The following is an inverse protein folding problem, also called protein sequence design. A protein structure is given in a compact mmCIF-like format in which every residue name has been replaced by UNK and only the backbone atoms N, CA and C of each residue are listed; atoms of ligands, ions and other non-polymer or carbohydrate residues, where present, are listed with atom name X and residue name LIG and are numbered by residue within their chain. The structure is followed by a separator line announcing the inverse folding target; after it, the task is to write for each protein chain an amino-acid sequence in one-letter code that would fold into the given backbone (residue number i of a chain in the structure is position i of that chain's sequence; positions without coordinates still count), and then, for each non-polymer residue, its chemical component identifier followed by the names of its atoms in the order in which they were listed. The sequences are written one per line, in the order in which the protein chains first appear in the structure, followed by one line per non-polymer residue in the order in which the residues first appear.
data_IF_940749345765
#
_entry.id   IF_940749345765
#
_cell.length_a   1.000
_cell.length_b   1.000
_cell.length_c   1.000
_cell.angle_alpha   90.00
_cell.angle_beta   90.00
_cell.angle_gamma   90.00
#
_symmetry.space_group_name_H-M   'P 1'
#
loop_
_entity.id
_entity.type
_entity.pdbx_description
1 polymer ?
#
# COMPACT_ATOMS: atom_id res chain seq x y z
N UNK A 1 -32.13 -26.40 -18.41
CA UNK A 1 -31.05 -26.12 -18.43
C UNK A 1 -29.84 -26.73 -18.29
N UNK A 2 -29.05 -27.11 -19.43
CA UNK A 2 -28.25 -27.93 -19.22
C UNK A 2 -27.24 -27.51 -19.02
N UNK A 3 -26.25 -28.53 -18.37
CA UNK A 3 -24.71 -27.85 -18.20
C UNK A 3 -24.03 -27.87 -19.60
N UNK A 4 -24.30 -28.37 -21.05
CA UNK A 4 -23.82 -28.67 -22.09
C UNK A 4 -23.24 -27.30 -22.76
N UNK A 5 -23.44 -26.59 -22.10
CA UNK A 5 -23.22 -24.68 -22.80
C UNK A 5 -22.13 -24.70 -22.74
N UNK A 6 -21.09 -25.30 -21.80
CA UNK A 6 -20.06 -25.19 -21.05
C UNK A 6 -18.97 -25.40 -22.30
N UNK A 7 -18.29 -24.49 -23.15
CA UNK A 7 -17.13 -25.08 -24.06
C UNK A 7 -15.90 -25.99 -23.47
N UNK A 8 -15.22 -26.26 -24.15
CA UNK A 8 -14.16 -27.28 -23.75
C UNK A 8 -13.11 -26.24 -23.12
N UNK A 9 -13.11 -25.14 -23.28
CA UNK A 9 -11.77 -24.24 -22.78
C UNK A 9 -12.05 -23.49 -21.92
N UNK A 10 -13.53 -23.45 -21.45
CA UNK A 10 -13.86 -22.81 -20.02
C UNK A 10 -13.02 -23.09 -19.24
N UNK A 11 -12.88 -24.37 -18.36
CA UNK A 11 -12.05 -24.64 -17.63
C UNK A 11 -10.70 -24.30 -17.04
N UNK A 12 -9.65 -24.56 -18.05
CA UNK A 12 -8.49 -23.77 -18.29
C UNK A 12 -8.28 -22.29 -18.32
N UNK A 13 -9.21 -21.15 -18.53
CA UNK A 13 -9.47 -20.12 -18.73
C UNK A 13 -9.74 -19.48 -17.46
N UNK A 14 -10.43 -19.97 -16.36
CA UNK A 14 -10.67 -20.25 -15.26
C UNK A 14 -10.01 -20.47 -14.53
N UNK A 15 -9.33 -21.83 -14.67
CA UNK A 15 -8.37 -22.16 -13.89
C UNK A 15 -6.64 -20.90 -13.88
N UNK A 16 -6.54 -20.57 -14.98
CA UNK A 16 -5.48 -19.49 -15.03
C UNK A 16 -5.76 -18.86 -14.26
N UNK A 17 -7.27 -17.80 -14.39
CA UNK A 17 -7.44 -16.52 -13.98
C UNK A 17 -7.70 -16.89 -12.32
N UNK A 18 -8.13 -17.80 -11.32
CA UNK A 18 -7.63 -17.90 -10.67
C UNK A 18 -6.35 -17.95 -9.85
N UNK A 19 -5.54 -18.60 -10.66
CA UNK A 19 -4.16 -18.57 -10.80
C UNK A 19 -3.80 -17.43 -10.57
N UNK A 20 -3.65 -16.17 -12.11
CA UNK A 20 -3.57 -14.86 -11.34
C UNK A 20 -3.99 -14.33 -10.48
N UNK A 21 -5.07 -13.80 -10.09
CA UNK A 21 -5.99 -13.68 -8.97
C UNK A 21 -5.06 -13.80 -7.80
N UNK A 22 -4.73 -15.24 -7.45
CA UNK A 22 -4.17 -15.38 -6.21
C UNK A 22 -2.75 -15.21 -6.42
N UNK A 23 -1.86 -15.41 -7.64
CA UNK A 23 -0.53 -14.33 -7.46
C UNK A 23 -0.83 -13.27 -7.40
N UNK A 24 -1.34 -12.21 -7.97
CA UNK A 24 -1.38 -10.93 -7.51
C UNK A 24 -2.16 -10.46 -6.15
N UNK A 25 -2.58 -11.44 -5.41
CA UNK A 25 -3.28 -10.99 -4.41
C UNK A 25 -1.78 -11.36 -3.19
N UNK A 26 -1.49 -12.47 -3.45
CA UNK A 26 0.03 -12.56 -2.64
C UNK A 26 1.35 -11.43 -2.87
N UNK A 27 1.27 -11.35 -4.13
CA UNK A 27 2.04 -9.83 -4.42
C UNK A 27 1.64 -8.71 -3.53
N UNK A 28 0.42 -8.43 -3.90
CA UNK A 28 -0.12 -7.43 -3.47
C UNK A 28 0.42 -7.39 -1.60
N UNK A 29 -0.76 -8.33 -1.05
CA UNK A 29 -0.04 -8.47 0.50
C UNK A 29 1.21 -7.82 0.54
N UNK A 30 2.40 -8.57 0.20
CA UNK A 30 3.86 -8.34 0.64
C UNK A 30 4.44 -6.95 0.26
N UNK A 31 3.68 -6.55 -1.07
CA UNK A 31 4.04 -5.28 -1.13
C UNK A 31 3.53 -4.34 0.37
N UNK A 32 1.97 -4.48 0.67
CA UNK A 32 1.53 -3.78 1.33
C UNK A 32 2.55 -4.26 3.13
N UNK A 33 2.85 -4.99 2.92
CA UNK A 33 3.71 -5.85 4.30
C UNK A 33 4.97 -4.90 4.23
N UNK A 34 5.79 -4.98 3.06
CA UNK A 34 6.84 -4.25 2.90
C UNK A 34 6.59 -2.59 3.29
N UNK A 35 5.75 -2.07 2.57
CA UNK A 35 5.19 -0.68 2.79
C UNK A 35 5.12 -0.21 4.41
N UNK A 36 4.39 -1.34 5.35
CA UNK A 36 4.00 -0.87 6.35
C UNK A 36 5.43 -1.14 7.31
N UNK A 37 6.14 -2.20 6.62
CA UNK A 37 7.89 -2.61 7.26
C UNK A 37 8.71 -1.38 7.45
N UNK A 38 8.59 -0.39 5.80
CA UNK A 38 9.38 0.56 5.38
C UNK A 38 9.32 1.68 6.37
N UNK A 39 7.78 1.72 6.61
CA UNK A 39 7.24 3.13 7.33
C UNK A 39 7.62 2.86 8.65
N UNK A 40 7.33 1.22 9.17
CA UNK A 40 7.92 1.21 10.68
C UNK A 40 9.35 1.77 10.82
N UNK A 41 10.49 0.76 10.02
CA UNK A 41 11.74 1.04 10.12
C UNK A 41 12.22 2.94 10.24
N UNK A 42 11.49 3.25 9.84
CA UNK A 42 11.57 4.82 9.25
C UNK A 42 11.13 6.03 10.53
N UNK A 43 10.68 5.42 11.01
CA UNK A 43 9.28 5.94 12.48
C UNK A 43 10.03 5.95 13.68
N UNK A 44 10.63 6.36 14.33
CA UNK A 44 11.03 6.66 15.75
C UNK A 44 10.36 6.13 16.69
N UNK A 45 10.79 4.65 17.06
CA UNK A 45 9.79 4.26 18.17
C UNK A 45 9.08 2.67 17.74
N UNK A 46 9.54 2.78 16.79
CA UNK A 46 8.48 1.09 16.44
C UNK A 46 6.85 1.52 16.44
N UNK A 47 6.85 1.82 14.98
CA UNK A 47 5.10 2.02 14.96
C UNK A 47 4.47 0.73 14.79
N UNK A 48 4.70 -0.51 14.88
CA UNK A 48 4.02 -1.41 15.01
C UNK A 48 3.66 -1.81 16.77
N UNK A 49 4.83 -1.34 17.55
CA UNK A 49 4.70 -1.29 19.30
C UNK A 49 3.43 -0.51 19.18
N UNK A 50 3.29 0.64 18.75
CA UNK A 50 2.24 1.72 19.07
C UNK A 50 0.97 1.67 18.78
N UNK A 51 0.78 1.06 17.40
CA UNK A 51 -0.40 0.51 17.01
C UNK A 51 -1.22 -0.17 18.18
N UNK A 52 0.00 -1.26 18.72
CA UNK A 52 -0.76 -2.20 19.51
C UNK A 52 -0.75 -1.59 20.76
N UNK A 53 0.02 -0.98 21.12
CA UNK A 53 -0.85 -0.18 22.62
C UNK A 53 -2.17 0.64 22.25
N UNK A 54 -2.48 1.29 21.23
CA UNK A 54 -3.62 1.52 21.07
C UNK A 54 -3.49 2.90 20.81
N UNK A 55 -2.35 3.70 20.39
CA UNK A 55 -1.98 5.27 20.50
C UNK A 55 -2.59 5.54 19.07
N UNK A 56 -3.89 6.69 19.87
CA UNK A 56 -4.86 7.17 18.36
C UNK A 56 -3.98 7.55 17.26
N UNK A 57 -3.14 8.33 17.66
CA UNK A 57 -2.05 9.41 16.32
C UNK A 57 -1.14 8.10 15.45
N UNK A 58 -0.60 7.03 16.31
CA UNK A 58 -0.43 6.31 15.32
C UNK A 58 -1.29 5.12 14.56
N UNK A 59 -2.55 4.97 14.99
CA UNK A 59 -3.68 4.04 14.38
C UNK A 59 -4.28 4.82 13.49
N UNK A 60 -4.20 6.11 13.20
CA UNK A 60 -4.81 6.89 12.56
C UNK A 60 -3.82 7.01 11.48
N UNK A 61 -2.72 6.62 11.55
CA UNK A 61 -1.76 7.62 10.69
C UNK A 61 -1.25 6.14 9.73
N UNK A 62 -1.29 4.98 10.18
CA UNK A 62 -0.78 3.48 10.28
C UNK A 62 -2.29 3.41 9.22
N UNK A 63 -3.42 3.18 9.66
CA UNK A 63 -4.71 3.23 8.58
C UNK A 63 -4.30 4.12 7.39
N UNK A 64 -4.48 5.23 7.27
CA UNK A 64 -4.15 6.00 6.26
C UNK A 64 -3.05 5.58 5.44
N UNK A 65 -1.92 5.07 6.08
CA UNK A 65 -0.84 4.66 5.38
C UNK A 65 -0.90 3.05 4.13
N UNK A 66 -2.10 2.72 5.16
CA UNK A 66 -2.36 1.48 4.49
C UNK A 66 -2.50 1.74 3.06
N UNK A 67 -3.84 2.65 3.31
CA UNK A 67 -4.86 2.90 2.25
C UNK A 67 -4.10 3.99 0.98
N UNK A 68 -3.08 4.39 1.23
CA UNK A 68 -1.79 4.72 0.63
C UNK A 68 -1.60 3.63 -0.16
N UNK A 69 -0.73 2.58 0.47
CA UNK A 69 -0.38 1.89 -0.18
C UNK A 69 -1.13 0.97 -0.97
N UNK A 70 -2.68 0.45 -0.66
CA UNK A 70 -3.63 -0.17 -1.46
C UNK A 70 -3.20 0.39 -2.84
N UNK A 71 -4.01 2.18 -2.62
CA UNK A 71 -4.05 2.77 -4.31
C UNK A 71 -2.62 2.36 -5.04
N UNK A 72 -1.33 2.67 -4.46
CA UNK A 72 -0.27 2.42 -5.10
C UNK A 72 -0.40 0.53 -5.86
N UNK A 73 -0.57 -0.29 -4.67
CA UNK A 73 -0.40 -1.85 -5.46
C UNK A 73 -1.61 -2.02 -6.26
N UNK A 74 -3.19 -1.75 -6.02
CA UNK A 74 -3.76 -1.71 -6.98
C UNK A 74 -3.43 -0.87 -8.47
N UNK A 75 -3.37 0.68 -8.31
CA UNK A 75 -2.48 0.76 -10.04
C UNK A 75 -1.27 0.33 -10.34
N UNK A 76 -0.39 -0.12 -9.68
CA UNK A 76 0.58 -1.21 -9.97
C UNK A 76 0.07 -2.61 -10.90
N UNK A 77 -1.40 -2.87 -10.42
CA UNK A 77 -1.27 -4.69 -10.93
C UNK A 77 -2.51 -3.81 -12.07
N UNK A 78 -3.07 -2.79 -12.22
CA UNK A 78 -4.18 -2.28 -13.09
C UNK A 78 -3.20 -2.16 -14.04
N UNK A 79 -2.19 -1.19 -14.12
CA UNK A 79 -1.39 -0.25 -15.21
C UNK A 79 -0.62 -1.83 -15.51
N UNK A 80 -0.38 -2.87 -15.12
CA UNK A 80 0.55 -4.30 -15.34
C UNK A 80 0.06 -4.76 -16.77
N UNK A 81 0.59 -4.94 -18.09
CA UNK A 81 0.29 -5.58 -19.15
C UNK A 81 1.06 -6.60 -19.56
N UNK A 82 0.63 -7.23 -20.75
CA UNK A 82 1.54 -8.83 -21.54
C UNK A 82 0.77 -9.76 -20.89
N UNK A 83 2.14 -10.88 -20.56
CA UNK A 83 1.98 -11.76 -20.02
C UNK A 83 1.75 -12.32 -18.10
N UNK A 84 1.63 -13.17 -17.75
CA UNK A 84 1.47 -13.13 -16.40
C UNK A 84 2.96 -12.80 -15.50
N UNK A 85 3.35 -13.04 -16.37
CA UNK A 85 5.09 -12.89 -15.43
C UNK A 85 5.44 -11.25 -15.86
N UNK A 86 5.20 -10.75 -16.91
CA UNK A 86 5.44 -9.67 -17.30
C UNK A 86 4.37 -8.85 -16.40
N UNK A 87 3.56 -9.01 -16.23
CA UNK A 87 2.49 -7.82 -15.33
C UNK A 87 3.00 -8.44 -13.55
N UNK A 88 3.21 -9.57 -13.50
CA UNK A 88 3.88 -9.51 -11.99
C UNK A 88 5.15 -9.13 -11.44
N UNK A 89 5.85 -9.12 -12.65
CA UNK A 89 7.26 -7.90 -13.06
C UNK A 89 6.83 -6.61 -12.95
N UNK A 90 6.22 -6.38 -13.40
CA UNK A 90 5.74 -4.77 -13.48
C UNK A 90 5.27 -4.21 -11.91
N UNK A 91 3.93 -5.16 -11.67
CA UNK A 91 3.54 -4.86 -10.54
C UNK A 91 4.59 -4.63 -9.29
N UNK A 92 5.29 -6.03 -9.22
CA UNK A 92 6.53 -5.14 -8.09
C UNK A 92 7.25 -4.49 -8.51
N UNK A 93 8.02 -3.88 -9.72
CA UNK A 93 8.63 -2.62 -9.57
C UNK A 93 7.93 -1.80 -9.53
N UNK A 94 6.77 -1.21 -10.20
CA UNK A 94 6.38 -0.09 -9.83
C UNK A 94 5.72 -0.01 -7.99
N UNK A 95 5.26 -0.90 -7.54
CA UNK A 95 4.61 -1.07 -6.01
C UNK A 95 6.13 -0.86 -5.07
N UNK A 96 7.46 -1.24 -5.42
CA UNK A 96 8.84 -1.07 -5.04
C UNK A 96 8.91 0.29 -5.10
N UNK A 97 8.81 1.02 -6.07
CA UNK A 97 9.02 2.42 -6.46
C UNK A 97 8.22 3.30 -5.61
N UNK A 98 6.73 2.57 -5.81
CA UNK A 98 5.47 3.69 -4.82
C UNK A 98 5.94 3.32 -3.41
N UNK A 99 6.38 2.28 -3.25
CA UNK A 99 7.23 2.51 -1.33
C UNK A 99 8.35 3.40 -1.16
N UNK A 100 9.13 3.35 -2.24
CA UNK A 100 10.19 4.03 -1.81
C UNK A 100 10.08 5.70 -1.81
N UNK A 101 9.07 5.71 -3.03
CA UNK A 101 8.24 7.45 -3.43
C UNK A 101 7.46 7.38 -1.97
N UNK A 102 6.70 7.05 -1.47
CA UNK A 102 5.85 7.14 -0.37
C UNK A 102 6.65 7.40 0.99
N UNK A 103 7.14 6.61 1.17
CA UNK A 103 8.61 6.73 2.49
C UNK A 103 9.38 7.98 2.33
N UNK A 104 10.00 8.23 1.16
CA UNK A 104 10.39 9.87 0.84
C UNK A 104 9.51 10.88 1.24
N UNK A 105 8.65 11.16 0.66
CA UNK A 105 7.72 11.95 0.44
C UNK A 105 7.08 12.37 2.02
N UNK A 106 6.53 11.14 2.98
CA UNK A 106 6.62 11.56 4.32
C UNK A 106 7.68 11.97 5.40
N UNK A 107 9.10 11.76 4.83
CA UNK A 107 9.98 12.18 5.36
C UNK A 107 10.24 13.68 4.89
N UNK A 108 10.19 13.67 3.86
CA UNK A 108 10.37 15.34 3.00
C UNK A 108 8.64 16.16 3.38
N UNK A 109 7.83 15.77 3.72
CA UNK A 109 6.55 16.09 4.92
C UNK A 109 7.07 16.64 6.30
N UNK A 110 7.66 15.93 6.88
CA UNK A 110 8.18 16.08 8.26
C UNK A 110 9.04 17.03 7.95
N UNK A 111 10.15 17.47 7.25
CA UNK A 111 10.88 17.68 7.30
C UNK A 111 10.66 19.63 6.69
N UNK A 112 10.09 19.50 5.41
CA UNK A 112 9.05 20.87 5.08
C UNK A 112 8.50 21.53 6.31
N UNK A 113 7.13 20.83 7.23
CA UNK A 113 6.06 21.12 8.27
C UNK A 113 6.37 21.46 9.18
N UNK A 114 7.48 20.92 9.73
CA UNK A 114 8.34 20.82 10.65
C UNK A 114 7.96 19.74 11.97
N UNK A 115 6.66 19.01 11.31
CA UNK A 115 6.02 18.31 12.59
C UNK A 115 6.68 17.12 12.47
N UNK A 116 7.57 16.86 14.02
CA UNK A 116 7.58 15.66 14.71
C UNK A 116 7.11 14.86 14.71
N UNK A 117 6.67 13.69 13.59
CA UNK A 117 5.92 12.64 13.53
C UNK A 117 5.54 12.10 14.67
N UNK A 118 7.29 11.66 15.07
CA UNK A 118 7.40 10.70 16.12
C UNK A 118 7.13 10.70 17.22
N UNK A 119 6.84 11.79 17.69
CA UNK A 119 6.11 12.60 18.87
C UNK A 119 4.85 12.45 18.81
N UNK A 120 4.25 12.95 17.39
CA UNK A 120 2.58 12.83 16.80
C UNK A 120 1.99 11.60 17.27
N UNK A 121 3.11 10.60 16.70
CA UNK A 121 2.58 8.70 16.94
C UNK A 121 2.49 8.86 18.36
N UNK A 122 3.58 9.21 19.04
CA UNK A 122 3.42 8.52 20.67
C UNK A 122 2.56 9.16 21.72
N UNK A 123 1.58 10.31 20.95
CA UNK A 123 1.07 11.17 22.22
C UNK A 123 -0.04 9.85 22.70
N UNK A 124 -0.66 10.16 23.82
CA UNK A 124 -1.71 8.94 24.56
C UNK A 124 -3.30 9.64 24.09
N UNK A 125 -3.15 11.35 23.60
CA UNK A 125 -4.47 11.94 22.69
C UNK A 125 -4.26 12.34 21.56
N UNK A 126 -5.04 12.38 20.43
CA UNK A 126 -5.14 12.14 19.28
C UNK A 126 -4.85 13.93 18.64
N UNK A 127 -3.48 13.79 18.20
CA UNK A 127 -3.00 15.21 18.20
C UNK A 127 -3.93 15.73 16.71
N UNK A 128 -4.36 17.06 16.76
CA UNK A 128 -4.59 17.36 15.50
C UNK A 128 -3.65 17.62 14.37
N UNK A 129 -2.26 17.15 14.50
CA UNK A 129 -1.14 17.06 13.45
C UNK A 129 -0.93 15.95 12.93
N UNK A 130 -2.08 14.42 13.55
CA UNK A 130 -1.89 13.03 12.94
C UNK A 130 -2.71 13.22 11.56
N UNK A 131 -3.95 14.22 12.11
CA UNK A 131 -4.83 14.41 10.76
C UNK A 131 -4.08 14.98 9.82
N UNK A 132 -2.92 15.75 9.91
CA UNK A 132 -2.24 16.17 8.54
C UNK A 132 -1.64 15.25 7.51
N UNK A 133 -0.58 14.68 8.94
CA UNK A 133 0.44 13.38 8.60
C UNK A 133 -0.39 12.06 7.52
N UNK A 134 -1.86 11.68 8.37
CA UNK A 134 -2.75 10.85 7.81
C UNK A 134 -3.02 11.42 6.46
N UNK A 135 -3.75 12.80 5.94
CA UNK A 135 -3.92 13.17 5.00
C UNK A 135 -2.69 13.23 3.85
N UNK A 136 -1.86 13.56 4.50
CA UNK A 136 -0.25 13.45 3.73
C UNK A 136 -0.24 12.11 3.44
N UNK A 137 -0.17 10.93 3.71
CA UNK A 137 0.16 9.89 3.26
C UNK A 137 -0.90 9.43 2.50
N UNK A 138 -2.19 9.39 2.57
CA UNK A 138 -3.39 9.10 1.27
C UNK A 138 -3.23 9.99 0.06
N UNK A 139 -2.65 11.47 0.34
CA UNK A 139 -2.28 12.55 -1.29
C UNK A 139 -1.39 12.06 -1.70
N UNK A 140 0.16 11.46 -0.76
CA UNK A 140 1.07 10.78 -1.77
C UNK A 140 0.96 9.39 -2.46
N UNK A 141 -0.36 9.07 -2.02
CA UNK A 141 -0.53 7.58 -2.18
C UNK A 141 -1.43 7.49 -3.43
N UNK A 142 -2.38 8.80 -3.93
CA UNK A 142 -3.22 9.23 -4.58
C UNK A 142 -2.54 9.87 -6.08
N UNK A 143 -1.19 10.14 -5.72
CA UNK A 143 0.04 11.16 -6.37
C UNK A 143 0.86 9.93 -7.11
N UNK A 144 1.08 9.22 -6.50
CA UNK A 144 1.74 8.50 -6.97
C UNK A 144 1.01 7.12 -7.47
N UNK A 145 0.05 6.55 -7.16
CA UNK A 145 -1.16 5.96 -7.56
C UNK A 145 -1.27 6.24 -9.08
N UNK A 146 -1.65 7.46 -9.70
CA UNK A 146 -1.70 8.26 -11.12
C UNK A 146 -0.70 8.45 -11.90
N UNK A 147 0.75 8.36 -11.02
CA UNK A 147 1.53 8.63 -11.65
C UNK A 147 2.24 7.08 -12.77
N UNK A 148 1.60 6.25 -11.99
CA UNK A 148 1.91 4.87 -12.68
C UNK A 148 1.10 4.33 -13.60
N UNK A 149 -0.35 5.18 -14.13
CA UNK A 149 -1.06 5.22 -14.95
C UNK A 149 -0.80 5.94 -15.96
#
# INVERSE_FOLDING_TARGET
MTLAAIGPGFLPVIGRGIGAILLYAVLGVLLMLLGFWAVDATTPGKLNRMVREGLPGSVLVTAAGMVSMAFIVVTAIWSSTGTLLEGLLGALIFGLVGVVVQVGGVRLLEWVTGIRIGEVLRAETLQPQAFVVAAAHVALGLVVAVAII
#
